data_IF_917645300150
#
_entry.id   IF_917645300150
#
_cell.length_a   1.000
_cell.length_b   1.000
_cell.length_c   1.000
_cell.angle_alpha   90.00
_cell.angle_beta   90.00
_cell.angle_gamma   90.00
#
_symmetry.space_group_name_H-M   'P 1'
#
loop_
_entity.id
_entity.type
_entity.pdbx_description
1 polymer ?
#
# COMPACT_ATOMS: atom_id res chain seq x y z
N UNK A 1 -7.09 5.49 3.23
CA UNK A 1 -6.99 5.99 1.82
C UNK A 1 -6.65 4.19 1.43
N UNK A 2 -5.57 3.29 1.72
CA UNK A 2 -5.06 2.47 0.99
C UNK A 2 -5.96 1.24 1.12
N UNK A 3 -6.77 0.93 2.41
CA UNK A 3 -8.09 0.56 2.15
C UNK A 3 -8.84 0.59 1.33
N UNK A 4 -9.49 1.47 0.53
CA UNK A 4 -9.97 1.45 -0.66
C UNK A 4 -9.42 1.05 -1.87
N UNK A 5 -8.07 1.14 -1.66
CA UNK A 5 -7.45 0.20 -2.82
C UNK A 5 -7.09 -1.54 -2.66
N UNK A 6 -7.51 -1.39 -1.34
CA UNK A 6 -7.52 -2.97 -1.11
C UNK A 6 -8.67 -3.85 -1.03
N UNK A 7 -9.62 -3.41 -0.61
CA UNK A 7 -10.70 -4.12 0.17
C UNK A 7 -11.76 -4.91 -1.01
N UNK A 8 -11.41 -4.31 -2.40
CA UNK A 8 -12.10 -4.49 -2.96
C UNK A 8 -12.02 -6.13 -4.05
N UNK A 9 -10.51 -6.04 -3.61
CA UNK A 9 -9.88 -7.25 -4.31
C UNK A 9 -9.89 -8.12 -2.73
N UNK A 10 -9.47 -8.05 -1.37
CA UNK A 10 -9.99 -9.17 -0.15
C UNK A 10 -11.41 -9.51 -0.76
N UNK A 11 -12.70 -8.97 -0.87
CA UNK A 11 -13.56 -8.84 -0.94
C UNK A 11 -13.99 -10.39 -1.92
N UNK A 12 -13.61 -9.89 -2.96
CA UNK A 12 -13.51 -10.98 -4.00
C UNK A 12 -12.40 -12.32 -3.83
N UNK A 13 -11.93 -12.30 -3.21
CA UNK A 13 -11.18 -13.17 -2.87
C UNK A 13 -11.75 -14.37 -1.61
N UNK A 14 -12.53 -13.62 -0.60
CA UNK A 14 -13.61 -14.21 0.32
C UNK A 14 -14.41 -15.59 -0.60
N UNK A 15 -14.15 -16.66 -0.41
CA UNK A 15 -14.80 -17.76 -0.99
C UNK A 15 -16.46 -17.88 -0.59
N UNK A 16 -16.29 -18.16 0.77
CA UNK A 16 -17.76 -18.80 1.67
C UNK A 16 -18.54 -17.33 1.32
N UNK A 17 -19.65 -17.30 0.97
CA UNK A 17 -20.83 -16.47 0.40
C UNK A 17 -21.16 -15.46 1.54
N UNK A 18 -21.28 -15.97 2.66
CA UNK A 18 -21.71 -15.85 4.18
C UNK A 18 -20.23 -14.86 4.32
N UNK A 19 -19.71 -15.29 4.74
CA UNK A 19 -18.86 -14.93 5.06
C UNK A 19 -18.30 -13.42 4.31
N UNK A 20 -18.21 -13.49 2.85
CA UNK A 20 -18.30 -12.21 1.84
C UNK A 20 -19.19 -11.45 2.17
N UNK A 21 -20.69 -11.78 2.75
CA UNK A 21 -21.77 -10.89 2.82
C UNK A 21 -21.71 -9.83 4.38
N UNK A 22 -21.00 -10.91 4.98
CA UNK A 22 -20.75 -10.11 6.34
C UNK A 22 -19.49 -9.33 6.57
N UNK A 23 -18.89 -9.66 5.70
CA UNK A 23 -17.59 -8.17 5.53
C UNK A 23 -17.98 -7.34 4.97
N UNK A 24 -19.02 -7.52 3.72
CA UNK A 24 -19.39 -6.02 2.68
C UNK A 24 -20.35 -5.38 3.93
N UNK A 25 -21.23 -6.22 4.67
CA UNK A 25 -21.90 -5.66 5.15
C UNK A 25 -21.41 -5.07 6.42
N UNK A 26 -20.40 -5.13 6.52
CA UNK A 26 -19.45 -4.49 8.19
C UNK A 26 -19.00 -3.03 7.17
N UNK A 27 -18.51 -3.26 6.41
CA UNK A 27 -17.95 -2.05 5.82
C UNK A 27 -18.83 -0.92 5.41
N UNK A 28 -19.69 -1.96 4.70
CA UNK A 28 -21.11 -0.78 4.40
C UNK A 28 -21.82 0.14 5.64
N UNK A 29 -21.78 -0.30 6.72
CA UNK A 29 -22.02 0.17 8.09
C UNK A 29 -21.17 1.38 8.61
N UNK A 30 -19.83 1.29 8.17
CA UNK A 30 -18.97 1.76 8.41
C UNK A 30 -18.64 2.89 7.17
N UNK A 31 -19.01 3.01 5.85
CA UNK A 31 -18.88 4.02 4.88
C UNK A 31 -19.82 4.09 3.95
N UNK A 32 -20.85 3.64 4.04
CA UNK A 32 -22.09 3.78 3.27
C UNK A 32 -22.57 2.57 2.57
N UNK A 33 -23.83 2.00 2.01
CA UNK A 33 -23.99 1.30 1.13
C UNK A 33 -23.31 1.39 -0.61
N UNK A 34 -22.77 0.79 -0.98
CA UNK A 34 -22.26 0.78 -2.08
C UNK A 34 -20.59 1.11 -2.06
N UNK A 35 -20.05 1.37 -0.76
CA UNK A 35 -18.78 1.80 -0.69
C UNK A 35 -17.74 0.81 -1.57
N UNK A 36 -17.87 -0.55 -1.58
CA UNK A 36 -17.15 -1.15 -2.53
C UNK A 36 -16.93 -1.26 -4.22
N UNK A 37 -17.90 -0.77 -4.55
CA UNK A 37 -18.17 -0.60 -5.89
C UNK A 37 -18.05 0.93 -6.46
N UNK A 38 -18.24 1.87 -4.80
CA UNK A 38 -17.65 3.44 -5.76
C UNK A 38 -16.60 3.38 -5.84
N UNK A 39 -15.93 2.84 -4.40
CA UNK A 39 -14.31 2.77 -4.35
C UNK A 39 -13.44 1.67 -6.29
N UNK A 40 -14.18 1.05 -6.31
CA UNK A 40 -14.23 0.23 -7.98
C UNK A 40 -14.03 1.68 -8.84
N UNK A 41 -15.13 1.95 -8.73
CA UNK A 41 -15.12 2.87 -9.77
C UNK A 41 -13.89 4.21 -9.76
N UNK A 42 -14.11 4.66 -8.49
CA UNK A 42 -12.77 5.53 -7.88
C UNK A 42 -11.36 5.17 -8.29
N UNK A 43 -10.85 3.81 -8.39
CA UNK A 43 -9.94 3.36 -8.49
C UNK A 43 -8.82 4.71 -9.63
N UNK A 44 -9.17 5.00 -10.86
CA UNK A 44 -8.22 5.73 -11.35
C UNK A 44 -8.00 7.22 -10.84
N UNK A 45 -8.72 7.32 -10.01
CA UNK A 45 -8.45 8.94 -8.79
C UNK A 45 -7.82 8.32 -7.78
N UNK A 46 -7.90 7.62 -7.07
CA UNK A 46 -7.62 7.08 -5.43
C UNK A 46 -6.13 6.71 -5.86
N UNK A 47 -5.83 5.72 -7.07
CA UNK A 47 -4.61 5.73 -7.75
C UNK A 47 -3.36 7.10 -8.20
N UNK A 48 -4.06 8.22 -8.91
CA UNK A 48 -3.56 9.37 -8.66
C UNK A 48 -3.35 9.82 -7.55
N UNK A 49 -4.14 9.75 -6.74
CA UNK A 49 -3.82 10.89 -5.17
C UNK A 49 -2.77 9.50 -4.24
N UNK A 50 -2.76 8.74 -4.57
CA UNK A 50 -1.60 8.28 -3.76
C UNK A 50 -0.44 8.32 -4.48
N UNK A 51 -0.39 8.04 -5.92
CA UNK A 51 1.00 8.79 -6.54
C UNK A 51 1.41 10.15 -6.07
N UNK A 52 0.00 10.97 -6.08
CA UNK A 52 0.74 12.68 -5.91
C UNK A 52 1.09 12.44 -4.08
N UNK A 53 0.32 11.53 -3.41
CA UNK A 53 0.83 11.47 -1.81
C UNK A 53 2.40 11.08 -1.70
N UNK A 54 2.78 9.86 -2.49
CA UNK A 54 4.17 9.36 -2.52
C UNK A 54 5.09 10.63 -3.14
N UNK A 55 4.85 11.09 -3.89
CA UNK A 55 5.72 11.56 -4.81
C UNK A 55 6.89 12.92 -3.64
N UNK A 56 6.47 13.52 -2.48
CA UNK A 56 7.32 13.52 -1.74
C UNK A 56 8.81 12.63 -1.37
N UNK A 57 8.02 11.34 -0.83
CA UNK A 57 9.28 10.47 -0.73
C UNK A 57 10.26 10.37 -1.58
N UNK A 58 9.51 10.10 -2.79
CA UNK A 58 10.43 9.92 -4.47
C UNK A 58 11.35 10.65 -4.46
N UNK A 59 10.79 12.23 -4.30
CA UNK A 59 12.38 13.43 -4.36
C UNK A 59 13.16 13.13 -3.16
N UNK A 60 12.41 12.64 -1.83
CA UNK A 60 13.58 12.43 -0.74
C UNK A 60 14.63 11.41 -1.33
N UNK A 61 14.19 10.43 -2.04
CA UNK A 61 14.98 9.33 -2.38
C UNK A 61 15.45 9.13 -3.45
N UNK A 62 15.85 10.51 -4.49
CA UNK A 62 16.40 10.69 -5.51
C UNK A 62 17.74 11.41 -4.61
N UNK A 63 18.27 11.58 -3.27
CA UNK A 63 18.97 12.29 -2.55
C UNK A 63 19.93 11.69 -1.49
N UNK A 64 19.05 10.51 -1.24
CA UNK A 64 19.47 9.49 0.13
C UNK A 64 18.84 8.14 -0.47
N UNK A 65 19.89 7.08 0.00
CA UNK A 65 19.53 5.73 -0.23
C UNK A 65 17.99 5.37 0.89
N UNK A 66 17.84 6.32 2.35
CA UNK A 66 16.51 5.78 2.57
C UNK A 66 15.80 6.95 2.87
N UNK A 67 14.45 7.57 4.06
CA UNK A 67 13.87 8.50 3.31
C UNK A 67 14.72 9.74 3.69
N UNK A 68 15.52 9.61 5.83
CA UNK A 68 16.07 10.53 6.21
C UNK A 68 17.67 10.23 6.62
N UNK A 69 18.19 9.71 6.06
CA UNK A 69 19.62 9.14 6.53
C UNK A 69 20.12 7.74 5.67
N UNK A 70 21.03 7.53 5.63
CA UNK A 70 22.37 6.23 4.52
C UNK A 70 21.60 5.11 5.28
N UNK A 71 20.81 5.14 6.07
CA UNK A 71 20.33 3.91 7.02
C UNK A 71 18.62 4.12 7.12
N UNK A 72 17.97 2.84 7.29
CA UNK A 72 16.81 2.93 7.66
C UNK A 72 16.55 3.34 8.79
N UNK A 73 15.67 4.24 9.33
CA UNK A 73 14.86 4.89 10.47
C UNK A 73 13.54 4.42 10.77
N UNK A 74 13.27 4.53 11.70
CA UNK A 74 11.35 4.04 12.15
C UNK A 74 10.03 4.80 10.81
N UNK A 75 10.89 6.00 10.04
CA UNK A 75 9.81 6.26 9.39
C UNK A 75 10.04 5.30 8.11
N UNK A 76 11.15 4.78 7.90
CA UNK A 76 11.32 4.03 6.28
C UNK A 76 10.03 2.58 6.87
N UNK A 77 10.30 1.96 8.25
CA UNK A 77 9.81 0.76 8.69
C UNK A 77 8.09 1.39 8.22
N UNK A 78 7.61 2.23 8.56
CA UNK A 78 6.43 2.88 8.67
C UNK A 78 5.41 2.71 7.37
N UNK A 79 6.66 3.45 6.42
CA UNK A 79 5.91 3.53 5.02
C UNK A 79 6.07 2.20 4.31
N UNK A 80 6.59 1.38 4.79
CA UNK A 80 7.41 0.14 4.03
C UNK A 80 6.19 -0.68 4.64
N UNK A 81 5.64 -0.30 5.64
CA UNK A 81 4.27 -1.09 6.21
C UNK A 81 3.29 -1.09 5.48
N UNK A 82 2.94 0.11 5.39
CA UNK A 82 1.67 1.14 4.66
C UNK A 82 1.78 0.05 2.88
N UNK A 83 3.00 0.91 2.65
CA UNK A 83 3.15 -0.18 1.02
C UNK A 83 3.05 -1.32 0.93
N UNK A 84 3.80 -2.19 1.95
CA UNK A 84 3.17 -3.30 1.78
C UNK A 84 1.81 -4.13 2.14
N UNK A 85 1.10 -3.56 2.89
CA UNK A 85 -0.27 -3.60 2.51
C UNK A 85 -1.18 -3.41 1.25
N UNK A 86 -0.39 -2.44 0.54
CA UNK A 86 -1.12 -1.69 -0.70
C UNK A 86 -0.76 -2.99 -1.70
N UNK A 87 0.47 -3.28 -1.55
CA UNK A 87 0.77 -3.93 -2.56
C UNK A 87 0.34 -5.85 -1.96
N UNK A 88 0.16 -5.65 -0.82
CA UNK A 88 -0.49 -7.73 -0.83
C UNK A 88 -0.99 -8.31 -1.80
N UNK A 89 -0.38 -9.40 -1.80
CA UNK A 89 -0.84 -10.40 -3.27
C UNK A 89 -1.05 -9.60 -4.53
N UNK A 90 0.04 -8.94 -4.89
CA UNK A 90 -0.32 -8.33 -6.15
C UNK A 90 -1.30 -7.62 -6.51
N UNK A 91 -2.22 -6.98 -5.33
CA UNK A 91 -3.50 -6.19 -6.01
C UNK A 91 -3.21 -4.93 -6.44
N UNK A 92 -2.25 -4.43 -6.10
CA UNK A 92 -1.26 -2.95 -6.43
C UNK A 92 -0.10 -2.94 -6.77
N UNK A 93 0.21 -2.29 -7.69
CA UNK A 93 1.98 -1.76 -8.13
C UNK A 93 2.23 -0.47 -7.60
N UNK A 94 3.01 -0.66 -7.57
CA UNK A 94 3.86 1.16 -6.91
C UNK A 94 3.75 1.94 -8.43
N UNK A 95 4.00 3.36 -8.18
CA UNK A 95 3.64 3.99 -9.76
C UNK A 95 4.93 3.44 -9.75
N UNK A 96 4.89 3.06 -11.55
CA UNK A 96 6.10 3.10 -12.59
C UNK A 96 6.75 4.77 -12.30
N UNK A 97 6.12 5.56 -12.29
CA UNK A 97 6.94 6.77 -12.47
C UNK A 97 7.69 6.54 -11.14
N UNK A 98 7.75 6.40 -10.18
CA UNK A 98 8.27 6.55 -8.60
C UNK A 98 9.65 5.21 -8.61
N UNK A 99 10.59 5.94 -9.36
CA UNK A 99 11.42 4.76 -9.07
C UNK A 99 12.56 5.07 -8.33
N UNK A 100 12.71 5.61 -7.55
CA UNK A 100 13.39 5.75 -6.76
C UNK A 100 12.73 5.06 -5.32
N UNK A 101 11.36 5.32 -5.26
CA UNK A 101 10.50 4.36 -4.43
C UNK A 101 10.81 3.02 -4.49
N UNK A 102 10.77 2.77 -5.88
CA UNK A 102 10.26 1.28 -5.55
C UNK A 102 12.02 0.56 -5.59
N UNK A 103 12.95 1.47 -5.67
CA UNK A 103 14.11 0.94 -5.63
C UNK A 103 14.28 1.02 -4.05
N UNK A 104 13.63 1.73 -3.24
CA UNK A 104 14.04 1.56 -1.62
C UNK A 104 13.01 1.13 -1.21
N UNK A 105 11.98 0.65 -1.54
CA UNK A 105 11.11 -0.63 -1.04
C UNK A 105 11.60 -1.76 -1.07
N UNK A 106 12.11 -2.41 -2.77
CA UNK A 106 12.92 -3.36 -2.37
C UNK A 106 14.58 -3.77 -1.60
N UNK A 107 15.07 -2.67 -1.80
CA UNK A 107 16.61 -2.45 -0.15
C UNK A 107 15.71 -2.63 0.93
N UNK A 108 14.21 -2.31 1.28
CA UNK A 108 13.63 -3.00 2.72
C UNK A 108 13.18 -3.61 2.73
N UNK A 109 12.92 -4.56 1.72
CA UNK A 109 12.83 -5.60 2.05
C UNK A 109 13.68 -6.37 2.07
N UNK A 110 14.90 -6.44 1.28
CA UNK A 110 16.15 -7.15 1.30
C UNK A 110 16.82 -6.85 2.25
N UNK A 111 16.47 -5.65 3.63
CA UNK A 111 17.05 -5.35 4.78
C UNK A 111 16.42 -5.99 5.84
N UNK A 112 14.88 -6.77 5.51
CA UNK A 112 14.14 -6.84 6.73
C UNK A 112 14.11 -7.87 6.04
N UNK A 113 14.56 -9.02 5.48
CA UNK A 113 14.71 -10.62 5.47
C UNK A 113 15.97 -10.91 6.26
N UNK A 114 17.29 -10.65 5.99
CA UNK A 114 18.19 -10.59 6.24
C UNK A 114 18.45 -10.99 7.64
N UNK A 115 18.54 -12.30 8.09
CA UNK A 115 18.56 -12.91 9.42
C UNK A 115 19.42 -12.31 9.73
N UNK A 116 19.98 -11.74 10.90
CA UNK A 116 20.69 -11.02 12.00
C UNK A 116 21.31 -9.96 11.30
N UNK A 117 20.66 -9.59 10.33
CA UNK A 117 20.98 -8.17 10.00
C UNK A 117 21.01 -6.55 10.70
N UNK A 118 19.97 -7.18 12.10
CA UNK A 118 20.05 -6.29 13.55
C UNK A 118 20.43 -6.65 14.31
N UNK A 119 21.28 -7.02 14.27
CA UNK A 119 22.11 -7.80 15.30
C UNK A 119 23.16 -7.54 15.66
#
# INVERSE_FOLDING_TARGET
>A
MTFKLIDPYYLREIEDPVERTMVRRHKERKFGPGCEERWEKERPSLEAEAERLLSPFELSLAHSQFLFADHPIFSDFALFGVLGNLTYHKYNSLPASLKNLTGWFERMRTFQYEPGAGN
#
